data_IF_682436397382
#
_entry.id   IF_682436397382
#
_cell.length_a   1.000
_cell.length_b   1.000
_cell.length_c   1.000
_cell.angle_alpha   90.00
_cell.angle_beta   90.00
_cell.angle_gamma   90.00
#
_symmetry.space_group_name_H-M   'P 1'
#
loop_
_entity.id
_entity.type
_entity.pdbx_description
1 polymer ?
#
# COMPACT_ATOMS: atom_id res chain seq x y z
N UNK A 1 -21.05 24.67 2.02
CA UNK A 1 -20.57 23.41 2.45
C UNK A 1 -20.62 22.66 1.08
N UNK A 2 -19.64 22.27 0.72
CA UNK A 2 -19.13 21.58 -0.21
C UNK A 2 -19.99 19.71 0.08
N UNK A 3 -21.73 19.81 -0.76
CA UNK A 3 -21.52 18.46 -0.76
C UNK A 3 -21.19 17.55 -1.79
N UNK A 4 -20.02 17.10 -1.32
CA UNK A 4 -19.58 15.74 -2.17
C UNK A 4 -20.93 15.31 -2.90
N UNK A 5 -21.13 15.22 -4.15
CA UNK A 5 -22.45 14.08 -4.30
C UNK A 5 -22.25 12.49 -4.28
N UNK A 6 -23.37 12.01 -3.73
CA UNK A 6 -23.48 10.73 -3.37
C UNK A 6 -22.34 9.73 -4.31
N UNK A 7 -22.30 10.05 -5.74
CA UNK A 7 -21.33 9.09 -6.80
C UNK A 7 -20.04 9.46 -6.03
N UNK A 8 -19.13 11.09 -5.69
CA UNK A 8 -18.15 10.96 -5.53
C UNK A 8 -17.84 10.37 -3.79
N UNK A 9 -18.49 10.45 -3.22
CA UNK A 9 -18.31 9.50 -1.88
C UNK A 9 -18.22 7.82 -2.20
N UNK A 10 -19.25 7.23 -3.19
CA UNK A 10 -19.13 6.03 -3.64
C UNK A 10 -17.25 5.71 -4.43
N UNK A 11 -17.58 6.63 -5.48
CA UNK A 11 -16.18 6.53 -5.96
C UNK A 11 -14.94 6.15 -5.01
N UNK A 12 -14.72 7.57 -4.15
CA UNK A 12 -13.82 7.28 -2.86
C UNK A 12 -13.95 5.97 -2.19
N UNK A 13 -14.54 5.80 -2.12
CA UNK A 13 -14.82 4.51 -1.10
C UNK A 13 -14.21 3.13 -1.89
N UNK A 14 -14.90 3.55 -3.31
CA UNK A 14 -14.23 2.05 -4.18
C UNK A 14 -12.55 2.37 -4.41
N UNK A 15 -12.58 3.22 -4.48
CA UNK A 15 -10.70 3.36 -4.71
C UNK A 15 -9.89 2.98 -3.69
N UNK A 16 -10.33 3.38 -2.05
CA UNK A 16 -10.30 2.99 -0.84
C UNK A 16 -10.01 1.30 -0.73
N UNK A 17 -11.37 0.46 -1.16
CA UNK A 17 -11.26 -0.70 -1.45
C UNK A 17 -10.61 -1.76 -1.92
N UNK A 18 -10.05 -1.10 -3.34
CA UNK A 18 -9.16 -1.66 -4.48
C UNK A 18 -7.92 -1.46 -4.23
N UNK A 19 -6.94 -0.13 -3.04
CA UNK A 19 -5.96 -0.39 -2.69
C UNK A 19 -6.09 -1.07 -1.24
N UNK A 20 -6.79 -1.10 -0.52
CA UNK A 20 -6.95 -2.47 0.75
C UNK A 20 -6.08 -3.68 -0.14
N UNK A 21 -7.08 -4.30 -1.17
CA UNK A 21 -7.66 -5.45 -2.25
C UNK A 21 -5.97 -5.53 -2.49
N UNK A 22 -5.36 -4.58 -3.75
CA UNK A 22 -3.78 -4.86 -4.00
C UNK A 22 -3.31 -4.75 -3.16
N UNK A 23 -3.13 -4.34 -2.04
CA UNK A 23 -1.89 -4.44 -0.64
C UNK A 23 -1.99 -6.14 -0.13
N UNK A 24 -3.24 -6.55 -0.08
CA UNK A 24 -3.59 -7.98 0.72
C UNK A 24 -3.30 -9.05 -0.58
N UNK A 25 -3.29 -9.08 -1.65
CA UNK A 25 -2.52 -9.58 -2.55
C UNK A 25 -1.15 -9.51 -2.56
N UNK A 26 -0.64 -8.49 -2.42
CA UNK A 26 1.20 -8.75 -2.26
C UNK A 26 1.25 -9.15 -1.03
N UNK A 27 0.72 -8.91 -0.05
CA UNK A 27 0.74 -9.57 1.14
C UNK A 27 0.82 -10.73 1.33
N UNK A 28 0.17 -11.69 0.96
CA UNK A 28 -0.35 -12.87 0.45
C UNK A 28 0.65 -13.62 -0.04
N UNK A 29 1.07 -12.77 -1.27
CA UNK A 29 1.89 -13.54 -1.96
C UNK A 29 3.72 -13.09 -1.50
N UNK A 30 3.46 -12.81 -1.04
CA UNK A 30 4.94 -12.07 0.24
C UNK A 30 4.66 -13.17 1.35
N UNK A 31 3.81 -13.65 1.88
CA UNK A 31 3.75 -14.83 3.14
C UNK A 31 3.93 -15.82 2.22
N UNK A 32 2.93 -16.59 1.08
CA UNK A 32 3.58 -17.52 0.49
C UNK A 32 5.02 -17.69 0.05
N UNK A 33 5.70 -16.96 -0.85
CA UNK A 33 6.89 -16.93 -1.55
C UNK A 33 7.77 -17.15 0.43
N UNK A 34 7.86 -16.57 1.05
CA UNK A 34 8.40 -16.55 2.40
C UNK A 34 8.20 -17.94 2.60
N UNK A 35 7.03 -18.40 3.12
CA UNK A 35 6.68 -19.98 3.91
C UNK A 35 7.71 -21.01 2.72
N UNK A 36 7.42 -20.79 1.19
CA UNK A 36 8.07 -21.73 0.40
C UNK A 36 9.98 -21.42 0.41
N UNK A 37 10.46 -20.41 0.61
CA UNK A 37 11.71 -20.11 0.66
C UNK A 37 12.43 -20.62 2.51
N UNK A 38 11.34 -20.52 3.41
CA UNK A 38 11.97 -21.44 4.53
C UNK A 38 12.21 -22.76 4.64
N UNK A 39 10.95 -23.58 3.68
CA UNK A 39 10.89 -25.14 3.58
C UNK A 39 12.03 -25.05 1.97
N UNK A 40 12.81 -24.53 1.70
CA UNK A 40 13.48 -24.87 0.85
C UNK A 40 14.80 -24.97 1.11
N UNK A 41 15.18 -23.53 2.80
CA UNK A 41 16.34 -23.89 2.88
C UNK A 41 15.95 -24.93 4.71
N UNK A 42 14.41 -25.12 4.38
CA UNK A 42 14.77 -26.72 6.04
C UNK A 42 14.99 -27.95 5.52
N UNK A 43 14.35 -28.27 4.05
CA UNK A 43 14.41 -29.43 3.69
C UNK A 43 15.35 -30.21 3.37
N UNK A 44 16.28 -29.48 2.46
CA UNK A 44 17.96 -30.14 2.19
C UNK A 44 18.35 -30.30 3.56
N UNK A 45 19.15 -31.39 3.93
CA UNK A 45 20.06 -31.57 5.55
C UNK A 45 20.72 -30.52 5.90
N UNK A 46 19.81 -29.61 6.76
CA UNK A 46 20.08 -28.40 7.48
C UNK A 46 21.43 -27.47 7.59
N UNK A 47 21.82 -26.41 7.68
CA UNK A 47 23.38 -26.11 8.17
C UNK A 47 23.77 -24.96 6.98
N UNK A 48 23.27 -24.89 6.62
CA UNK A 48 23.92 -23.65 5.82
C UNK A 48 23.19 -22.00 5.80
N UNK A 49 23.91 -21.22 5.52
CA UNK A 49 23.61 -19.41 5.95
C UNK A 49 22.00 -19.37 5.80
N UNK A 50 21.30 -18.78 6.65
CA UNK A 50 19.97 -18.49 6.01
C UNK A 50 19.81 -17.20 5.39
N UNK A 51 20.04 -17.34 4.06
CA UNK A 51 20.00 -16.54 3.19
C UNK A 51 18.86 -15.91 3.28
N UNK A 52 17.50 -16.80 3.17
CA UNK A 52 16.38 -16.34 2.98
C UNK A 52 15.83 -14.95 3.83
N UNK A 53 16.55 -15.05 4.98
CA UNK A 53 16.08 -13.52 5.69
C UNK A 53 16.75 -12.08 4.90
N UNK A 54 17.67 -12.26 4.39
CA UNK A 54 17.89 -11.49 3.41
C UNK A 54 16.59 -11.13 2.52
N UNK A 55 15.96 -11.83 2.17
CA UNK A 55 14.80 -11.66 1.36
C UNK A 55 13.64 -11.35 1.78
N UNK A 56 13.10 -11.95 3.25
CA UNK A 56 12.50 -11.62 3.82
C UNK A 56 12.69 -10.36 4.49
N UNK A 57 13.72 -9.59 4.86
CA UNK A 57 14.29 -8.27 5.30
C UNK A 57 14.10 -7.69 4.43
N UNK A 58 14.59 -7.19 3.19
CA UNK A 58 14.83 -6.31 2.14
C UNK A 58 12.82 -6.71 1.52
N UNK A 59 12.14 -7.21 1.17
CA UNK A 59 10.75 -7.02 0.54
C UNK A 59 9.97 -6.96 1.69
N UNK A 60 10.21 -7.49 2.93
CA UNK A 60 9.40 -6.81 3.90
C UNK A 60 9.12 -5.11 4.44
N UNK A 61 10.37 -4.56 3.85
CA UNK A 61 10.58 -3.27 3.93
C UNK A 61 9.88 -2.51 2.77
N UNK A 62 9.48 -3.48 1.93
CA UNK A 62 8.82 -2.81 0.72
C UNK A 62 7.05 -2.97 1.02
N UNK A 63 6.88 -4.20 1.67
CA UNK A 63 5.51 -4.30 2.40
C UNK A 63 5.02 -3.14 2.99
N UNK A 64 6.13 -2.86 4.11
CA UNK A 64 5.72 -1.71 5.07
C UNK A 64 5.70 -0.23 4.62
N UNK A 65 6.05 -0.02 3.45
CA UNK A 65 6.39 1.28 2.67
C UNK A 65 5.00 1.21 2.08
N UNK A 66 4.35 0.08 1.71
CA UNK A 66 3.24 -0.02 0.76
C UNK A 66 1.99 -0.39 1.95
N UNK A 67 1.82 -0.72 3.03
CA UNK A 67 1.10 -0.37 4.35
C UNK A 67 0.62 0.71 4.54
N UNK A 68 2.24 1.64 4.70
CA UNK A 68 1.61 2.87 5.40
C UNK A 68 1.07 4.05 4.21
N UNK A 69 1.55 3.55 2.85
CA UNK A 69 0.66 4.26 1.88
C UNK A 69 -0.29 3.89 1.72
N UNK A 70 -1.50 2.66 2.15
CA UNK A 70 -2.09 2.44 2.13
C UNK A 70 -3.27 2.85 3.07
N UNK A 71 -2.66 3.02 3.95
CA UNK A 71 -3.76 2.79 5.66
C UNK A 71 -3.52 4.28 6.29
N UNK A 72 -1.70 4.70 6.07
CA UNK A 72 -1.71 6.15 6.82
C UNK A 72 -1.73 6.76 6.25
N UNK A 73 -1.34 7.10 4.61
CA UNK A 73 -1.22 8.05 3.63
C UNK A 73 -1.79 7.90 2.19
N UNK A 74 -3.45 7.49 2.22
CA UNK A 74 -4.15 7.07 1.23
C UNK A 74 -4.50 8.04 0.53
N UNK A 75 -3.71 7.63 -1.04
CA UNK A 75 -3.35 8.83 -2.06
C UNK A 75 -4.51 9.73 -2.60
N UNK A 76 -5.60 9.63 -1.86
CA UNK A 76 -7.37 10.30 -1.68
C UNK A 76 -7.08 11.61 -1.24
N UNK A 77 -6.52 11.19 -0.20
CA UNK A 77 -6.04 12.33 0.47
C UNK A 77 -5.23 13.88 0.33
N UNK A 78 -4.36 13.46 -0.73
CA UNK A 78 -3.33 14.37 -1.33
C UNK A 78 -3.99 15.21 -2.26
N UNK A 79 -4.90 14.63 -2.87
CA UNK A 79 -5.45 15.58 -4.60
C UNK A 79 -6.26 16.31 -4.03
N UNK A 80 -7.23 15.71 -2.82
CA UNK A 80 -8.19 16.28 -2.37
C UNK A 80 -7.61 17.79 -1.94
N UNK A 81 -6.21 17.86 -1.06
CA UNK A 81 -5.77 19.30 -0.29
C UNK A 81 -5.09 20.04 -1.55
N UNK A 82 -4.73 19.28 -2.40
CA UNK A 82 -3.77 20.37 -3.53
C UNK A 82 -5.12 20.66 -4.24
N UNK A 83 -5.63 20.24 -4.85
CA UNK A 83 -6.97 20.53 -5.72
C UNK A 83 -7.19 22.29 -4.72
N UNK A 84 -7.75 22.01 -3.41
CA UNK A 84 -8.14 23.41 -2.45
C UNK A 84 -7.31 24.65 -2.40
N UNK A 85 -5.79 23.54 -2.39
CA UNK A 85 -5.14 24.69 -2.57
C UNK A 85 -4.70 25.48 -4.09
N UNK A 86 -5.14 24.77 -4.51
CA UNK A 86 -4.95 25.63 -6.50
C UNK A 86 -6.00 25.98 -6.19
N UNK A 87 -7.24 25.62 -5.94
CA UNK A 87 -8.42 26.79 -6.13
C UNK A 87 -8.37 28.03 -5.14
N UNK A 88 -7.75 27.91 -4.31
CA UNK A 88 -7.61 29.06 -3.42
C UNK A 88 -6.47 30.49 -4.02
N UNK A 89 -5.99 29.44 -4.48
CA UNK A 89 -4.75 30.70 -5.34
C UNK A 89 -5.40 31.00 -6.56
N UNK A 90 -6.07 30.46 -7.37
CA UNK A 90 -7.18 30.46 -8.31
C UNK A 90 -7.79 31.84 -8.30
N UNK A 91 -8.90 31.62 -6.74
CA UNK A 91 -10.10 32.54 -6.80
C UNK A 91 -8.99 33.71 -5.86
N UNK A 92 -7.96 34.06 -5.49
CA UNK A 92 -7.06 35.20 -4.89
C UNK A 92 -6.24 35.82 -6.05
N UNK A 93 -6.27 34.86 -7.38
CA UNK A 93 -5.82 35.99 -8.45
C UNK A 93 -6.76 36.33 -9.24
N UNK A 94 -8.25 36.38 -8.93
CA UNK A 94 -9.10 37.62 -9.92
C UNK A 94 -9.45 38.60 -8.89
#
# INVERSE_FOLDING_TARGET
MNNMSEEEIYEQAKKRVQAKRGFYRHLFTYILVNIILVLVWAFPAGGGYPWFLWVIGGWGIAIIINFVEVFLWPKGSDQTAIDKEVDKIRGEKR
#
